data_IF_752749288570
#
_entry.id   IF_752749288570
#
_cell.length_a   1.000
_cell.length_b   1.000
_cell.length_c   1.000
_cell.angle_alpha   90.00
_cell.angle_beta   90.00
_cell.angle_gamma   90.00
#
_symmetry.space_group_name_H-M   'P 1'
#
loop_
_entity.id
_entity.type
_entity.pdbx_description
1 polymer ?
#
# COMPACT_ATOMS: atom_id res chain seq x y z
N UNK A 1 -17.58 10.77 -6.24
CA UNK A 1 -16.83 9.57 -6.49
C UNK A 1 -15.74 9.48 -5.91
N UNK A 2 -15.19 8.70 -4.81
CA UNK A 2 -14.28 8.79 -4.08
C UNK A 2 -12.45 8.67 -4.82
N UNK A 3 -12.20 10.28 -4.60
CA UNK A 3 -10.50 9.98 -4.91
C UNK A 3 -9.75 9.05 -3.80
N UNK A 4 -8.88 7.77 -3.98
CA UNK A 4 -8.23 7.21 -3.78
C UNK A 4 -6.59 7.54 -4.07
N UNK A 5 -5.72 7.64 -3.88
CA UNK A 5 -4.37 7.89 -3.87
C UNK A 5 -3.60 6.70 -3.40
N UNK A 6 -3.58 5.65 -4.21
CA UNK A 6 -2.19 4.69 -3.43
C UNK A 6 -1.00 4.87 -3.46
N UNK A 7 -0.36 4.78 -2.57
CA UNK A 7 1.54 5.20 -2.51
C UNK A 7 2.21 4.03 -2.66
N UNK A 8 2.75 3.55 -3.43
CA UNK A 8 3.56 2.14 -3.39
C UNK A 8 4.87 2.99 -3.97
N UNK A 9 6.34 2.10 -3.57
CA UNK A 9 7.50 2.80 -3.12
C UNK A 9 8.64 1.92 -4.03
N UNK A 10 7.97 1.00 -4.29
CA UNK A 10 8.79 0.10 -5.78
C UNK A 10 8.98 0.66 -7.06
N UNK A 11 9.81 0.22 -7.42
CA UNK A 11 10.50 0.68 -8.85
C UNK A 11 10.56 0.02 -10.09
N UNK A 12 10.44 -1.30 -9.81
CA UNK A 12 9.68 -2.45 -10.57
C UNK A 12 8.16 -2.66 -9.96
N UNK A 13 8.17 -3.70 -11.46
CA UNK A 13 6.86 -4.65 -11.17
C UNK A 13 6.93 -6.19 -10.27
N UNK A 14 6.59 -5.67 -9.10
CA UNK A 14 6.77 -6.52 -8.13
C UNK A 14 4.92 -7.11 -7.69
N UNK A 15 4.92 -8.07 -6.20
CA UNK A 15 3.65 -8.04 -5.31
C UNK A 15 3.00 -7.51 -5.49
N UNK A 16 3.54 -5.99 -5.23
CA UNK A 16 2.45 -4.97 -4.52
C UNK A 16 1.77 -4.58 -5.35
N UNK A 17 2.34 -3.77 -6.98
CA UNK A 17 1.82 -3.71 -8.25
C UNK A 17 1.71 -4.13 -9.09
N UNK A 18 1.54 -5.49 -8.98
CA UNK A 18 0.42 -6.46 -9.25
C UNK A 18 -0.88 -6.42 -8.95
N UNK A 19 -1.09 -6.53 -7.85
CA UNK A 19 -2.34 -6.33 -6.96
C UNK A 19 -2.68 -5.25 -7.40
N UNK A 20 -2.36 -4.40 -7.17
CA UNK A 20 -2.86 -2.44 -7.73
C UNK A 20 -3.62 -2.53 -9.40
N UNK A 21 -2.21 -3.33 -10.63
CA UNK A 21 -2.81 -3.56 -11.67
C UNK A 21 -3.61 -4.63 -11.88
N UNK A 22 -3.87 -5.37 -10.70
CA UNK A 22 -5.35 -6.36 -10.62
C UNK A 22 -6.64 -5.82 -10.34
N UNK A 23 -6.44 -5.02 -8.95
CA UNK A 23 -7.08 -4.08 -8.18
C UNK A 23 -8.39 -2.90 -9.75
N UNK A 24 -7.56 -2.42 -10.63
CA UNK A 24 -7.58 -1.71 -11.16
C UNK A 24 -8.96 -2.49 -12.65
N UNK A 25 -8.24 -3.67 -12.58
CA UNK A 25 -9.32 -4.32 -13.60
C UNK A 25 -10.89 -4.47 -13.41
N UNK A 26 -10.43 -4.70 -11.81
CA UNK A 26 -12.05 -4.97 -11.51
C UNK A 26 -12.73 -3.75 -10.32
N UNK A 27 -12.44 -2.55 -10.39
CA UNK A 27 -12.44 -1.72 -9.77
C UNK A 27 -13.66 -1.11 -10.06
N UNK A 28 -14.59 -0.60 -9.11
CA UNK A 28 -16.19 -0.16 -9.62
C UNK A 28 -15.14 1.54 -9.86
N UNK A 29 -15.01 1.86 -11.00
CA UNK A 29 -14.68 3.37 -11.59
C UNK A 29 -15.68 4.47 -11.72
N UNK A 30 -16.93 3.71 -11.42
CA UNK A 30 -18.35 5.02 -10.93
C UNK A 30 -18.43 5.88 -9.76
N UNK A 31 -17.67 4.59 -8.46
CA UNK A 31 -17.35 4.82 -7.27
C UNK A 31 -16.60 5.70 -6.88
N UNK A 32 -14.87 4.99 -7.30
CA UNK A 32 -13.72 5.25 -7.04
C UNK A 32 -12.66 5.92 -8.33
N UNK A 33 -12.54 6.62 -7.86
CA UNK A 33 -11.20 7.28 -9.19
C UNK A 33 -9.73 6.81 -8.41
N UNK A 34 -9.31 5.96 -8.87
CA UNK A 34 -7.65 5.27 -8.90
C UNK A 34 -6.37 6.23 -8.85
N UNK A 35 -5.78 6.94 -8.25
CA UNK A 35 -4.34 7.76 -8.73
C UNK A 35 -3.52 6.81 -7.85
N UNK A 36 -2.67 7.12 -8.81
CA UNK A 36 -1.27 6.00 -7.95
C UNK A 36 0.43 7.00 -7.96
N UNK A 37 0.66 7.25 -6.29
CA UNK A 37 2.10 7.64 -6.25
C UNK A 37 2.90 6.48 -6.57
N UNK A 38 3.62 6.78 -7.47
CA UNK A 38 5.11 5.90 -7.58
C UNK A 38 6.80 6.70 -7.66
N UNK A 39 7.59 6.39 -7.17
CA UNK A 39 8.78 6.73 -7.83
C UNK A 39 9.23 7.51 -9.03
N UNK A 40 9.75 8.11 -9.00
CA UNK A 40 9.77 8.77 -10.75
C UNK A 40 10.80 7.84 -11.05
N UNK A 41 10.62 7.37 -12.65
CA UNK A 41 10.91 6.35 -13.46
C UNK A 41 10.70 4.89 -13.23
N UNK A 42 9.41 4.57 -12.26
CA UNK A 42 8.73 3.54 -11.87
C UNK A 42 8.84 2.67 -12.96
N UNK A 43 8.87 1.36 -13.15
CA UNK A 43 8.64 0.50 -14.45
C UNK A 43 7.12 0.29 -14.63
N UNK A 44 6.52 0.70 -13.09
CA UNK A 44 4.57 0.65 -12.72
C UNK A 44 4.27 1.74 -13.74
N UNK A 45 4.49 2.91 -14.06
CA UNK A 45 3.66 3.84 -14.67
C UNK A 45 3.25 3.90 -15.85
N UNK A 46 3.62 3.05 -16.95
CA UNK A 46 3.13 2.75 -17.81
C UNK A 46 1.93 1.52 -18.22
N UNK A 47 1.90 0.79 -17.30
CA UNK A 47 1.16 -0.56 -16.82
C UNK A 47 -0.02 0.11 -15.73
N UNK A 48 -0.13 1.28 -15.18
CA UNK A 48 -0.87 1.76 -14.34
C UNK A 48 -1.78 2.36 -15.26
N UNK A 49 -1.27 3.43 -16.06
CA UNK A 49 -1.75 4.23 -16.83
C UNK A 49 -2.86 4.01 -17.99
N UNK A 50 -2.14 2.57 -18.62
CA UNK A 50 -2.78 2.16 -19.60
C UNK A 50 -4.58 1.33 -19.04
N UNK A 51 -3.85 0.67 -17.42
CA UNK A 51 -5.48 -0.10 -16.56
C UNK A 51 -5.86 1.54 -16.40
N UNK A 52 -6.00 2.73 -17.00
CA UNK A 52 -6.54 3.88 -16.43
C UNK A 52 -6.07 4.34 -14.94
N UNK A 53 -5.36 4.38 -14.59
CA UNK A 53 -5.04 5.18 -13.13
C UNK A 53 -4.24 6.03 -13.57
N UNK A 54 -4.54 7.32 -12.87
CA UNK A 54 -4.05 8.37 -12.87
C UNK A 54 -2.54 8.31 -11.96
N UNK A 55 -1.45 8.51 -12.95
CA UNK A 55 -0.19 8.06 -12.56
C UNK A 55 0.45 9.19 -11.71
N UNK A 56 1.08 9.66 -10.79
CA UNK A 56 1.90 10.98 -10.66
C UNK A 56 3.34 10.05 -10.00
N UNK A 57 4.19 11.11 -10.30
CA UNK A 57 5.47 10.74 -10.42
C UNK A 57 6.14 11.44 -8.97
N UNK A 58 6.65 10.97 -8.47
CA UNK A 58 7.60 11.51 -6.80
C UNK A 58 8.72 11.38 -6.74
N UNK A 59 9.54 11.96 -6.67
CA UNK A 59 10.85 12.25 -6.25
C UNK A 59 11.30 11.64 -4.97
N UNK A 60 12.31 10.87 -4.82
CA UNK A 60 12.91 10.07 -4.27
C UNK A 60 11.42 8.84 -3.88
N UNK A 61 11.31 8.27 -2.56
CA UNK A 61 10.45 7.07 -2.29
C UNK A 61 10.66 5.66 -3.08
N UNK A 62 12.59 5.39 -3.83
CA UNK A 62 12.59 4.28 -4.30
C UNK A 62 12.87 3.37 -3.98
N UNK A 63 12.40 2.61 -3.66
CA UNK A 63 12.78 0.97 -2.85
C UNK A 63 12.76 1.08 -1.17
N UNK A 64 12.28 1.69 -0.65
CA UNK A 64 12.26 1.99 0.81
C UNK A 64 10.71 2.40 1.92
N UNK A 65 10.78 2.35 2.60
CA UNK A 65 9.76 2.19 3.83
C UNK A 65 9.82 3.50 4.28
N UNK A 66 10.79 4.15 4.27
CA UNK A 66 10.70 5.73 5.33
C UNK A 66 11.75 6.31 4.97
N UNK A 67 11.66 7.86 4.89
CA UNK A 67 12.45 9.10 4.68
C UNK A 67 12.12 10.12 4.62
N UNK A 68 12.48 10.94 5.90
CA UNK A 68 11.87 12.23 6.39
C UNK A 68 11.46 13.41 4.41
N UNK A 69 12.31 13.40 3.64
CA UNK A 69 12.33 13.88 2.20
C UNK A 69 10.99 13.27 1.84
N UNK A 70 11.07 11.58 1.63
CA UNK A 70 9.92 11.41 0.67
C UNK A 70 8.22 11.98 1.55
N UNK A 71 8.64 12.04 3.05
CA UNK A 71 7.29 12.66 3.70
C UNK A 71 7.04 14.03 3.19
N UNK A 72 8.16 14.80 2.85
CA UNK A 72 7.89 16.21 2.23
C UNK A 72 7.52 16.27 1.17
N UNK A 73 7.75 15.71 0.11
CA UNK A 73 7.52 15.31 -1.45
C UNK A 73 6.30 14.89 -1.33
N UNK A 74 5.49 13.72 -0.30
CA UNK A 74 4.13 12.98 -0.32
C UNK A 74 3.28 14.11 0.62
N UNK A 75 3.51 15.29 1.13
CA UNK A 75 2.77 16.08 1.71
C UNK A 75 2.58 17.38 0.80
N UNK A 76 3.48 17.68 -0.02
CA UNK A 76 3.30 18.60 -1.09
C UNK A 76 2.19 17.78 -2.49
N UNK A 77 2.32 16.37 -2.34
CA UNK A 77 1.61 15.91 -3.26
C UNK A 77 -0.18 16.05 -2.62
N UNK A 78 -0.11 15.84 -1.44
CA UNK A 78 -1.27 15.48 -0.44
C UNK A 78 -1.92 16.78 -0.77
N UNK A 79 -1.37 17.69 -0.55
CA UNK A 79 -1.67 19.28 -0.69
C UNK A 79 -2.09 19.52 -1.95
N UNK A 80 -1.97 19.91 -3.11
CA UNK A 80 -2.10 19.66 -4.27
C UNK A 80 -3.24 18.58 -4.43
N UNK A 81 -3.05 17.68 -4.60
CA UNK A 81 -4.30 16.72 -5.11
C UNK A 81 -5.31 16.59 -3.99
N UNK A 82 -5.04 16.64 -3.04
CA UNK A 82 -5.98 16.46 -2.29
C UNK A 82 -7.05 15.29 -1.88
N UNK A 83 -6.80 13.78 -1.94
CA UNK A 83 -7.18 12.93 -2.15
C UNK A 83 -8.01 12.39 -0.90
N UNK A 84 -9.42 12.02 -1.48
CA UNK A 84 -10.16 11.60 -0.08
C UNK A 84 -9.41 10.27 0.89
N UNK A 85 -9.11 9.91 0.59
CA UNK A 85 -8.13 8.38 0.83
C UNK A 85 -7.32 8.48 0.58
N UNK A 86 -5.86 7.67 1.51
CA UNK A 86 -4.59 7.54 0.97
C UNK A 86 -4.56 6.00 1.45
N UNK A 87 -4.30 4.89 0.23
CA UNK A 87 -3.74 3.35 0.37
C UNK A 87 -2.49 3.32 0.34
N UNK A 88 -2.07 2.64 1.35
CA UNK A 88 -0.13 2.42 1.03
C UNK A 88 0.13 0.98 0.73
N UNK A 89 1.10 0.78 -0.13
CA UNK A 89 1.36 -0.85 -0.09
C UNK A 89 2.64 -0.33 0.24
N UNK A 90 2.95 -0.58 1.98
CA UNK A 90 4.15 -0.88 2.12
C UNK A 90 4.73 0.59 2.95
N UNK A 91 4.86 1.47 1.89
CA UNK A 91 5.22 2.95 2.14
C UNK A 91 4.94 3.52 3.43
N UNK A 92 5.71 3.40 4.58
CA UNK A 92 5.50 4.13 5.45
C UNK A 92 5.50 5.64 5.70
N UNK A 93 6.51 6.08 4.59
CA UNK A 93 6.03 7.31 4.37
C UNK A 93 5.06 8.14 3.78
N UNK A 94 4.21 7.28 3.14
CA UNK A 94 3.50 7.34 2.55
C UNK A 94 2.01 8.09 3.80
N UNK A 95 2.06 6.90 4.82
CA UNK A 95 0.88 6.65 6.19
C UNK A 95 1.31 8.03 6.95
N UNK A 96 2.70 8.35 7.33
CA UNK A 96 2.91 9.49 7.48
C UNK A 96 3.11 10.73 6.94
N UNK A 97 2.81 11.20 5.88
CA UNK A 97 2.74 12.25 4.96
C UNK A 97 0.87 12.60 4.85
N UNK A 98 0.78 10.75 4.79
CA UNK A 98 -1.06 11.57 4.90
C UNK A 98 -1.62 11.24 6.23
N UNK A 99 -1.34 11.07 7.28
CA UNK A 99 -1.72 11.19 8.77
C UNK A 99 -1.50 12.79 8.78
N UNK A 100 0.00 13.84 8.67
CA UNK A 100 0.06 15.00 9.54
C UNK A 100 -0.85 15.63 7.97
N UNK A 101 -1.36 15.44 6.84
CA UNK A 101 -2.32 16.15 6.17
C UNK A 101 -3.46 16.09 6.81
N UNK A 102 -3.92 15.12 7.56
CA UNK A 102 -5.31 15.01 8.08
C UNK A 102 -5.92 14.13 6.97
N UNK A 103 -5.66 13.30 6.53
CA UNK A 103 -5.98 12.46 5.11
C UNK A 103 -6.29 10.87 5.35
N UNK A 104 -7.16 10.47 5.95
CA UNK A 104 -7.53 8.64 6.23
C UNK A 104 -6.59 7.66 5.72
N UNK A 105 -6.09 6.84 6.18
CA UNK A 105 -5.40 5.66 5.72
C UNK A 105 -5.61 4.39 6.06
N UNK A 106 -5.37 3.85 4.85
CA UNK A 106 -5.42 2.24 4.66
C UNK A 106 -4.06 1.87 4.48
N UNK A 107 -3.56 0.79 5.12
CA UNK A 107 -2.14 0.38 5.01
C UNK A 107 -2.70 -1.23 4.46
N UNK A 108 -2.11 -2.14 3.25
CA UNK A 108 -1.90 -3.27 2.86
C UNK A 108 -0.47 -3.61 3.25
N UNK A 109 -0.31 -4.71 4.10
CA UNK A 109 0.54 -5.68 4.03
C UNK A 109 0.47 -6.67 3.33
N UNK A 110 1.81 -6.32 2.19
CA UNK A 110 1.86 -7.95 1.26
C UNK A 110 2.75 -8.73 1.50
N UNK A 111 3.20 -8.68 2.72
CA UNK A 111 4.74 -10.26 2.47
C UNK A 111 3.98 -10.30 4.87
N UNK A 112 4.63 -11.85 4.89
CA UNK A 112 4.01 -12.60 5.74
C UNK A 112 5.53 -12.77 6.23
N UNK A 113 6.86 -11.95 6.43
CA UNK A 113 8.15 -12.31 6.99
C UNK A 113 8.18 -12.24 8.31
N UNK A 114 8.99 -13.37 9.02
CA UNK A 114 8.78 -13.54 10.34
C UNK A 114 9.32 -11.91 11.23
N UNK A 115 8.57 -11.84 12.28
CA UNK A 115 8.98 -10.76 13.02
C UNK A 115 9.58 -10.41 13.87
N UNK A 116 10.61 -9.61 13.43
CA UNK A 116 11.83 -9.60 14.30
C UNK A 116 12.08 -9.77 15.68
N UNK A 117 12.78 -10.84 16.20
CA UNK A 117 12.99 -10.58 17.56
C UNK A 117 12.98 -9.56 18.71
N UNK A 118 13.43 -8.15 18.59
CA UNK A 118 13.36 -7.23 18.96
C UNK A 118 12.11 -6.36 18.67
N UNK A 119 11.27 -6.62 17.45
CA UNK A 119 9.39 -6.17 17.55
C UNK A 119 8.55 -6.86 18.09
N UNK A 120 9.11 -8.51 18.53
CA UNK A 120 8.14 -9.34 19.12
C UNK A 120 8.06 -9.42 20.58
N UNK A 121 9.06 -8.38 21.22
CA UNK A 121 9.23 -8.41 22.76
C UNK A 121 9.03 -6.75 22.95
N UNK A 122 8.56 -6.65 24.29
CA UNK A 122 9.19 -5.23 24.69
C UNK A 122 10.19 -4.55 24.92
N UNK A 123 10.93 -3.38 24.28
CA UNK A 123 9.43 -2.41 24.47
C UNK A 123 9.78 -2.58 22.63
N UNK A 124 10.18 -2.96 22.15
CA UNK A 124 10.03 -3.17 20.26
C UNK A 124 8.78 -3.21 19.82
N UNK A 125 7.81 -4.42 20.48
CA UNK A 125 6.68 -4.42 20.26
C UNK A 125 6.03 -3.39 20.27
N UNK A 126 5.61 -2.59 21.79
CA UNK A 126 5.33 -1.73 21.98
C UNK A 126 5.09 -0.17 20.50
N UNK A 127 6.53 -0.03 20.37
CA UNK A 127 6.59 0.86 19.14
C UNK A 127 6.06 0.35 18.14
N UNK A 128 6.31 -0.79 17.72
CA UNK A 128 6.09 -1.44 16.27
C UNK A 128 4.08 -1.11 17.08
N UNK A 129 3.34 -1.77 17.06
CA UNK A 129 2.19 -1.43 17.51
C UNK A 129 2.11 -0.35 17.76
N UNK A 130 2.21 0.93 18.22
CA UNK A 130 2.45 2.44 18.15
C UNK A 130 2.00 2.87 16.26
N UNK A 131 3.41 2.48 16.20
CA UNK A 131 3.54 2.94 14.80
C UNK A 131 2.73 2.77 13.50
N UNK A 132 2.31 1.07 13.89
CA UNK A 132 1.23 0.49 12.84
C UNK A 132 -0.33 1.24 13.10
N UNK A 133 -0.54 1.62 14.25
CA UNK A 133 -2.04 1.78 14.58
C UNK A 133 -2.16 3.32 14.56
N UNK A 134 -1.14 4.20 14.80
CA UNK A 134 -1.27 5.42 14.33
C UNK A 134 -1.27 5.71 13.22
N UNK A 135 -0.36 5.48 12.37
CA UNK A 135 -0.08 6.08 10.81
C UNK A 135 -1.09 5.30 9.83
N UNK A 136 -1.98 3.94 10.80
CA UNK A 136 -3.22 3.43 9.78
C UNK A 136 -4.39 3.31 10.72
N UNK A 137 -5.81 3.54 9.95
CA UNK A 137 -6.69 3.91 10.18
C UNK A 137 -7.30 2.30 10.02
N UNK A 138 -6.59 1.76 8.91
CA UNK A 138 -7.23 -0.03 8.84
C UNK A 138 -5.83 -0.37 8.39
N UNK A 139 -5.97 -1.83 8.26
CA UNK A 139 -4.72 -2.31 8.15
C UNK A 139 -5.28 -3.65 7.13
N UNK A 140 -5.06 -3.86 5.88
CA UNK A 140 -5.13 -4.84 5.06
C UNK A 140 -4.14 -5.88 5.09
N UNK A 141 -4.68 -7.06 5.32
CA UNK A 141 -3.58 -8.32 5.61
C UNK A 141 -4.35 -9.14 4.40
N UNK A 142 -3.23 -9.51 3.55
CA UNK A 142 -3.55 -10.15 1.83
C UNK A 142 -3.97 -11.26 2.43
N UNK A 143 -3.22 -12.53 3.28
CA UNK A 143 -3.72 -13.44 3.52
C UNK A 143 -4.06 -14.01 5.17
N UNK A 144 -4.28 -15.01 5.82
CA UNK A 144 -4.60 -14.82 7.25
C UNK A 144 -3.04 -15.18 7.91
N UNK A 145 -2.28 -15.75 7.13
CA UNK A 145 -0.86 -15.72 7.50
C UNK A 145 -0.30 -14.09 7.83
N UNK A 146 0.05 -13.72 6.87
CA UNK A 146 0.27 -12.41 6.98
C UNK A 146 -0.85 -11.29 8.44
N UNK A 147 -2.12 -11.52 8.30
CA UNK A 147 -3.05 -10.96 9.69
C UNK A 147 -2.23 -11.51 10.96
N UNK A 148 -1.83 -13.04 10.89
CA UNK A 148 -1.51 -13.47 12.30
C UNK A 148 0.03 -12.80 12.47
N UNK A 149 0.74 -12.75 11.41
CA UNK A 149 2.14 -11.66 11.39
C UNK A 149 2.09 -10.54 12.34
N UNK A 150 0.77 -9.95 11.85
CA UNK A 150 0.87 -8.45 12.63
C UNK A 150 0.39 -8.31 13.20
N UNK A 151 -0.20 -9.34 14.23
CA UNK A 151 -0.62 -9.84 15.68
C UNK A 151 0.70 -10.44 16.27
N UNK A 152 1.31 -10.83 16.18
CA UNK A 152 2.59 -11.37 16.43
C UNK A 152 3.56 -10.16 16.91
N UNK A 153 3.27 -8.53 15.69
CA UNK A 153 3.93 -8.22 15.87
C UNK A 153 3.22 -6.99 17.24
N UNK A 154 2.03 -7.50 17.54
CA UNK A 154 1.58 -6.21 19.14
C UNK A 154 0.39 -5.52 18.08
N UNK A 155 -0.26 -6.08 16.60
CA UNK A 155 -1.21 -4.82 16.17
C UNK A 155 -2.57 -5.34 16.55
N UNK A 156 -3.34 -4.13 17.01
CA UNK A 156 -4.83 -5.26 17.52
C UNK A 156 -5.74 -5.90 16.03
N UNK A 157 -6.46 -6.88 16.42
CA UNK A 157 -6.85 -7.49 15.45
C UNK A 157 -7.95 -6.43 15.09
N UNK A 158 -8.47 -6.08 15.46
CA UNK A 158 -10.01 -4.96 15.42
C UNK A 158 -9.33 -3.58 14.08
N UNK A 159 -8.17 -3.61 14.23
CA UNK A 159 -7.45 -2.78 12.80
C UNK A 159 -7.18 -3.44 11.50
N UNK A 160 -7.20 -4.91 11.46
CA UNK A 160 -6.85 -5.50 10.68
C UNK A 160 -7.86 -6.46 9.82
N UNK A 161 -8.22 -6.42 8.92
CA UNK A 161 -9.28 -6.90 7.64
C UNK A 161 -8.24 -7.53 6.85
N UNK A 162 -8.86 -8.85 6.59
CA UNK A 162 -8.08 -10.23 5.72
C UNK A 162 -8.64 -9.85 4.36
N UNK A 163 -7.80 -9.25 3.56
CA UNK A 163 -8.71 -9.30 1.95
C UNK A 163 -7.57 -10.25 1.11
N UNK A 164 -8.09 -11.41 0.82
CA UNK A 164 -6.97 -11.72 -0.30
C UNK A 164 -6.51 -11.34 -1.39
N UNK A 165 -5.25 -11.77 -1.75
CA UNK A 165 -5.69 -11.28 -3.15
C UNK A 165 -5.82 -11.46 -4.23
N UNK A 166 -6.68 -11.32 -5.02
CA UNK A 166 -7.20 -12.34 -6.34
C UNK A 166 -6.22 -12.16 -7.36
N UNK A 167 -6.42 -13.33 -8.27
CA UNK A 167 -5.74 -13.62 -9.43
C UNK A 167 -6.62 -13.80 -10.53
N UNK A 168 -5.95 -13.07 -11.81
CA UNK A 168 -6.61 -13.56 -13.26
C UNK A 168 -6.97 -15.26 -13.29
N UNK A 169 -7.89 -15.49 -13.78
CA UNK A 169 -9.11 -17.17 -14.20
C UNK A 169 -7.73 -17.38 -14.90
N UNK A 170 -7.22 -18.48 -14.49
CA UNK A 170 -6.01 -19.21 -14.93
C UNK A 170 -6.63 -20.43 -16.55
N UNK A 171 -6.32 -19.63 -17.15
CA UNK A 171 -7.11 -20.35 -18.84
C UNK A 171 -6.42 -21.06 -18.84
N UNK A 172 -6.43 -22.48 -18.79
CA UNK A 172 -5.25 -23.14 -19.32
C UNK A 172 -4.73 -23.48 -20.76
N UNK A 173 -3.40 -23.46 -20.74
CA UNK A 173 -3.18 -23.67 -22.21
C UNK A 173 -3.92 -25.06 -23.06
N UNK A 174 -3.73 -24.96 -24.43
CA UNK A 174 -4.99 -25.74 -25.00
C UNK A 174 -3.74 -27.55 -25.14
N UNK A 175 -4.38 -28.09 -24.79
CA UNK A 175 -3.59 -29.63 -24.88
C UNK A 175 -2.76 -29.53 -26.36
N UNK A 176 -1.58 -29.56 -26.52
CA UNK A 176 -0.85 -30.16 -27.79
C UNK A 176 -0.99 -31.85 -27.42
N UNK A 177 -2.17 -32.36 -29.05
CA UNK A 177 -2.23 -33.37 -29.45
C UNK A 177 -0.96 -33.63 -29.91
#
# INVERSE_FOLDING_TARGET
MIRVLNVISDTNIGGAGRVILNYLRYADSSRFETWVAVPKGSLLKEPLEEAGARVLEVDGMADRSYHKEDVKALKELLRRERPDLVHTHGALSGRVAARQCGVPVVYSRHSAFPVPAKLRYPPGRWVNKWLNEHYADRIIAVSPATAENLTDGGISPKKITIVMNGVAPVVPAPSEK
#
